data_IF_376687321805
#
_entry.id   IF_376687321805
#
_cell.length_a   1.000
_cell.length_b   1.000
_cell.length_c   1.000
_cell.angle_alpha   90.00
_cell.angle_beta   90.00
_cell.angle_gamma   90.00
#
_symmetry.space_group_name_H-M   'P 1'
#
loop_
_entity.id
_entity.type
_entity.pdbx_description
1 polymer ?
#
# COMPACT_ATOMS: atom_id res chain seq x y z
N UNK A 1 -13.37 17.94 -6.59
CA UNK A 1 -13.96 16.77 -6.68
C UNK A 1 -12.92 15.76 -7.29
N UNK A 2 -12.74 14.62 -7.22
CA UNK A 2 -12.29 13.11 -8.16
C UNK A 2 -13.05 11.97 -8.03
N UNK A 3 -13.53 11.23 -9.26
CA UNK A 3 -14.10 10.74 -9.52
C UNK A 3 -13.62 9.46 -9.19
N UNK A 4 -13.64 8.20 -8.55
CA UNK A 4 -13.15 7.36 -8.34
C UNK A 4 -13.66 5.90 -8.56
N UNK A 5 -13.53 4.75 -9.46
CA UNK A 5 -14.05 3.41 -9.86
C UNK A 5 -13.78 2.80 -8.89
N UNK A 6 -15.42 2.28 -7.73
CA UNK A 6 -15.20 1.13 -7.37
C UNK A 6 -14.98 -0.88 -8.08
N UNK A 7 -14.14 -1.57 -7.75
CA UNK A 7 -13.84 -3.08 -8.55
C UNK A 7 -15.32 -3.32 -8.56
N UNK A 8 -16.34 -2.98 -8.03
CA UNK A 8 -17.99 -3.54 -7.49
C UNK A 8 -17.62 -4.71 -7.17
N UNK A 9 -17.47 -5.55 -5.79
CA UNK A 9 -18.02 -7.15 -5.07
C UNK A 9 -19.45 -7.20 -5.84
N UNK A 10 -19.92 -6.76 -5.72
CA UNK A 10 -21.44 -6.78 -6.00
C UNK A 10 -22.25 -7.09 -7.45
N UNK A 11 -21.27 -6.35 -8.26
CA UNK A 11 -21.72 -6.19 -9.99
C UNK A 11 -20.54 -5.80 -10.29
N UNK A 12 -21.99 -4.39 -10.77
CA UNK A 12 -21.32 -2.65 -12.01
C UNK A 12 -20.67 -2.44 -10.91
N UNK A 13 -19.51 -1.95 -11.56
CA UNK A 13 -18.52 -0.93 -10.90
C UNK A 13 -19.48 0.43 -10.62
N UNK A 14 -19.08 1.23 -9.85
CA UNK A 14 -20.18 2.50 -9.32
C UNK A 14 -18.50 3.42 -9.31
N UNK A 15 -19.30 4.66 -9.94
CA UNK A 15 -18.55 5.86 -9.81
C UNK A 15 -18.79 6.65 -8.32
N UNK A 16 -17.55 6.80 -7.19
CA UNK A 16 -17.89 7.38 -6.40
C UNK A 16 -17.18 8.65 -6.24
N UNK A 17 -17.62 10.37 -6.26
CA UNK A 17 -17.44 11.39 -6.12
C UNK A 17 -16.65 11.34 -4.75
N UNK A 18 -15.40 11.46 -4.95
CA UNK A 18 -14.96 12.26 -3.30
C UNK A 18 -14.20 13.31 -3.43
N UNK A 19 -14.39 14.40 -2.48
CA UNK A 19 -13.62 15.42 -2.31
C UNK A 19 -12.09 15.94 -2.28
N UNK A 20 -11.21 16.91 -2.48
CA UNK A 20 -9.99 16.51 -2.54
C UNK A 20 -9.47 16.55 -0.58
N UNK A 21 -9.95 17.49 0.12
CA UNK A 21 -10.09 17.49 1.71
C UNK A 21 -10.53 15.84 2.41
N UNK A 22 -11.12 15.05 1.81
CA UNK A 22 -11.02 13.90 2.08
C UNK A 22 -9.87 12.89 1.96
N UNK A 23 -8.77 13.52 0.87
CA UNK A 23 -7.69 12.63 0.76
C UNK A 23 -6.69 13.46 1.66
N UNK A 24 -6.66 14.79 1.49
CA UNK A 24 -5.22 15.32 1.81
C UNK A 24 -5.46 15.37 3.67
N UNK A 25 -6.97 15.04 4.10
CA UNK A 25 -6.36 15.48 5.52
C UNK A 25 -6.27 14.09 6.20
N UNK A 26 -6.11 13.42 5.34
CA UNK A 26 -5.47 11.66 5.49
C UNK A 26 -4.21 11.57 5.64
N UNK A 27 -3.56 12.57 4.45
CA UNK A 27 -2.16 12.04 4.40
C UNK A 27 -0.83 11.99 5.82
N UNK A 28 -1.10 13.30 6.32
CA UNK A 28 -0.34 13.04 7.56
C UNK A 28 -0.35 11.87 8.40
N UNK A 29 -1.96 11.20 8.41
CA UNK A 29 -1.76 10.07 9.39
C UNK A 29 -0.98 8.77 8.32
N UNK A 30 -1.83 8.82 6.89
CA UNK A 30 -0.97 7.37 6.52
C UNK A 30 0.59 7.75 5.96
N UNK A 31 0.95 8.37 6.12
CA UNK A 31 2.55 8.89 5.40
C UNK A 31 3.39 9.01 6.93
N UNK A 32 3.15 9.04 8.45
CA UNK A 32 3.32 8.12 8.77
C UNK A 32 3.65 7.26 9.32
N UNK A 33 2.04 6.37 9.11
CA UNK A 33 2.29 4.64 9.25
C UNK A 33 3.24 3.78 8.18
N UNK A 34 3.09 5.03 6.95
CA UNK A 34 4.13 3.97 5.55
C UNK A 34 5.15 4.55 5.39
N UNK A 35 6.16 5.11 6.35
CA UNK A 35 7.17 6.07 6.62
C UNK A 35 7.64 6.99 5.47
N UNK A 36 6.52 7.82 4.55
CA UNK A 36 6.55 8.16 3.50
C UNK A 36 7.13 9.60 3.82
N UNK A 37 8.44 10.44 2.96
CA UNK A 37 8.69 11.79 3.61
C UNK A 37 9.36 12.51 2.37
N UNK A 38 9.43 13.67 2.39
CA UNK A 38 10.27 14.13 0.62
C UNK A 38 11.59 13.27 0.56
N UNK A 39 12.31 12.53 1.20
CA UNK A 39 12.94 11.29 0.66
C UNK A 39 12.76 10.37 0.35
N UNK A 40 11.39 10.16 -0.06
CA UNK A 40 10.47 8.90 -0.89
C UNK A 40 10.81 8.62 -2.17
N UNK A 41 11.61 7.97 -2.62
CA UNK A 41 11.38 7.41 -3.68
C UNK A 41 10.95 6.04 -3.70
N UNK A 42 9.08 6.17 -4.46
CA UNK A 42 8.71 5.11 -4.06
C UNK A 42 8.71 4.54 -5.80
N UNK A 43 8.49 2.91 -5.29
CA UNK A 43 8.43 2.68 -6.87
C UNK A 43 6.71 1.78 -6.74
N UNK A 44 5.75 2.22 -7.86
CA UNK A 44 4.39 1.87 -8.05
C UNK A 44 3.95 0.74 -9.30
N UNK A 45 3.56 0.10 -9.68
CA UNK A 45 2.62 -0.81 -10.53
C UNK A 45 1.87 -0.80 -10.88
N UNK A 46 0.76 -0.57 -12.21
CA UNK A 46 -0.49 -0.06 -12.57
C UNK A 46 -0.88 1.04 -12.26
N UNK A 47 -2.47 1.16 -13.52
CA UNK A 47 -2.96 1.94 -13.03
C UNK A 47 -3.17 2.98 -12.45
N UNK A 48 -3.25 4.14 -12.80
CA UNK A 48 -3.95 5.20 -11.63
C UNK A 48 -5.09 5.09 -11.68
N UNK A 49 -6.16 4.79 -12.13
CA UNK A 49 -7.62 4.17 -12.63
C UNK A 49 -8.15 3.35 -11.08
N UNK A 50 -7.21 2.85 -10.42
CA UNK A 50 -6.93 2.13 -8.94
C UNK A 50 -6.89 3.01 -7.98
N UNK A 51 -7.84 3.10 -6.79
CA UNK A 51 -7.61 4.29 -6.06
C UNK A 51 -6.57 4.18 -4.87
N UNK A 52 -6.38 2.72 -4.44
CA UNK A 52 -4.96 3.06 -3.78
C UNK A 52 -3.59 3.24 -4.40
N UNK A 53 -3.52 3.17 -5.63
CA UNK A 53 -2.26 3.79 -6.39
C UNK A 53 -2.51 4.92 -6.29
N UNK A 54 -3.59 5.67 -7.12
CA UNK A 54 -4.23 7.11 -7.02
C UNK A 54 -3.58 7.85 -5.44
N UNK A 55 -4.02 7.59 -4.45
CA UNK A 55 -3.95 7.75 -3.77
C UNK A 55 -2.17 7.75 -2.94
N UNK A 56 -1.11 6.83 -3.77
CA UNK A 56 -0.34 6.67 -3.45
C UNK A 56 0.27 7.72 -3.49
N UNK A 57 0.26 7.68 -4.96
CA UNK A 57 0.62 8.85 -5.89
C UNK A 57 0.66 10.59 -5.22
N UNK A 58 -0.86 10.56 -5.00
CA UNK A 58 -1.07 12.02 -4.21
C UNK A 58 -0.50 12.22 -3.01
N UNK A 59 0.20 11.16 -2.13
CA UNK A 59 0.11 11.45 -0.98
C UNK A 59 1.95 11.60 -0.88
N UNK A 60 2.52 10.94 -1.84
CA UNK A 60 4.18 11.18 -2.07
C UNK A 60 4.63 12.04 -2.58
N UNK A 61 3.61 12.85 -3.27
CA UNK A 61 3.91 14.49 -4.58
C UNK A 61 3.35 15.43 -3.11
N UNK A 62 2.59 15.22 -2.75
CA UNK A 62 2.01 16.13 -1.25
C UNK A 62 3.24 16.33 -0.21
N UNK A 63 4.14 15.61 0.16
CA UNK A 63 5.34 15.59 0.92
C UNK A 63 6.83 16.24 -0.28
N UNK A 64 6.42 16.23 -1.49
CA UNK A 64 7.54 16.52 -2.25
C UNK A 64 8.73 15.42 -2.39
N UNK A 65 8.09 14.50 -2.03
CA UNK A 65 8.75 12.70 -2.87
C UNK A 65 8.96 12.68 -4.21
N UNK A 66 9.30 11.16 -4.65
CA UNK A 66 9.42 11.29 -6.13
C UNK A 66 8.38 9.85 -6.27
N UNK A 67 8.28 9.36 -7.52
CA UNK A 67 7.96 8.43 -8.19
C UNK A 67 8.02 7.64 -9.60
N UNK A 68 8.55 6.63 -9.15
CA UNK A 68 8.97 5.76 -9.93
C UNK A 68 7.91 4.73 -10.27
N UNK A 69 7.37 4.61 -11.70
CA UNK A 69 5.99 4.10 -12.00
C UNK A 69 6.17 3.18 -13.30
N UNK A 70 5.40 2.20 -13.27
CA UNK A 70 5.60 1.89 -14.87
C UNK A 70 3.90 1.04 -14.93
N UNK A 71 3.19 0.66 -16.01
CA UNK A 71 1.96 -0.18 -15.83
C UNK A 71 2.33 -1.27 -16.28
N UNK A 72 3.53 -1.38 -17.22
CA UNK A 72 3.93 -2.90 -17.62
C UNK A 72 4.10 -4.12 -16.53
N UNK A 73 3.66 -5.19 -17.25
CA UNK A 73 4.02 -6.34 -16.01
C UNK A 73 5.10 -6.64 -16.43
N UNK A 74 6.21 -6.51 -16.16
CA UNK A 74 7.48 -7.16 -16.51
C UNK A 74 8.36 -7.12 -15.16
N UNK A 75 8.38 -8.00 -14.18
CA UNK A 75 9.06 -8.07 -12.91
C UNK A 75 10.54 -8.39 -13.08
N UNK A 76 10.97 -8.02 -13.99
CA UNK A 76 12.27 -7.92 -14.03
C UNK A 76 12.90 -6.67 -14.20
N UNK A 77 12.04 -6.03 -15.01
CA UNK A 77 12.33 -4.88 -15.50
C UNK A 77 12.35 -3.97 -14.32
N UNK A 78 11.14 -4.23 -13.27
CA UNK A 78 10.74 -3.67 -12.24
C UNK A 78 12.25 -3.33 -11.12
N UNK A 79 13.00 -4.76 -11.02
CA UNK A 79 14.27 -4.55 -10.47
C UNK A 79 15.57 -3.30 -10.53
N UNK A 80 15.16 -3.71 -12.31
CA UNK A 80 16.52 -2.84 -12.47
C UNK A 80 16.02 -1.21 -12.69
N UNK A 81 14.21 -1.02 -12.63
CA UNK A 81 14.23 0.58 -12.17
C UNK A 81 14.04 0.99 -11.25
N UNK A 82 13.75 -0.01 -9.85
CA UNK A 82 14.31 0.62 -8.62
C UNK A 82 15.68 0.87 -8.46
N UNK A 83 16.75 -0.21 -9.07
CA UNK A 83 18.34 -0.46 -8.67
C UNK A 83 18.43 1.73 -8.98
N UNK A 84 18.23 1.46 -10.38
CA UNK A 84 18.69 2.64 -11.26
C UNK A 84 18.04 4.15 -11.20
N UNK A 85 17.03 4.01 -9.98
CA UNK A 85 16.67 5.24 -9.39
C UNK A 85 16.59 5.57 -8.22
N UNK A 86 17.16 4.40 -7.28
CA UNK A 86 17.87 4.52 -5.72
C UNK A 86 16.57 4.26 -5.04
N UNK A 87 15.41 3.67 -5.76
CA UNK A 87 13.85 3.61 -4.81
C UNK A 87 14.27 2.93 -3.62
N UNK A 88 13.74 3.15 -2.10
CA UNK A 88 13.75 3.00 -1.14
C UNK A 88 12.20 3.29 -0.67
N UNK A 89 11.49 2.79 -1.04
CA UNK A 89 9.85 2.35 -0.76
C UNK A 89 9.08 1.65 -2.42
N UNK A 90 8.94 0.64 -1.50
CA UNK A 90 7.76 -0.32 -2.94
C UNK A 90 6.28 -0.38 -2.45
N UNK A 91 5.41 -0.09 -3.61
CA UNK A 91 3.81 0.04 -3.35
C UNK A 91 4.01 -1.18 -4.48
N UNK A 92 3.20 -1.90 -3.81
CA UNK A 92 2.52 -3.21 -4.95
C UNK A 92 1.35 -4.25 -4.07
N UNK A 93 1.08 -4.67 -4.71
CA UNK A 93 0.01 -5.76 -4.17
C UNK A 93 0.71 -6.95 -3.93
N UNK A 94 0.20 -7.65 -2.78
CA UNK A 94 0.65 -9.40 -2.16
C UNK A 94 1.40 -9.75 -3.29
N UNK A 95 0.41 -10.45 -4.39
CA UNK A 95 0.32 -11.18 -5.14
C UNK A 95 1.96 -10.91 -5.99
N UNK A 96 2.65 -9.19 -6.19
CA UNK A 96 3.20 -9.09 -7.28
C UNK A 96 4.57 -8.71 -6.17
N UNK A 97 4.34 -8.49 -4.76
CA UNK A 97 5.51 -8.55 -4.06
C UNK A 97 6.20 -9.80 -3.71
N UNK A 98 5.62 -10.76 -3.84
CA UNK A 98 5.84 -12.11 -3.78
C UNK A 98 6.87 -12.59 -5.09
N UNK A 99 6.69 -12.02 -6.01
CA UNK A 99 7.93 -12.13 -7.19
C UNK A 99 8.93 -11.83 -7.12
N UNK A 100 9.49 -10.73 -6.05
CA UNK A 100 10.15 -10.06 -6.30
C UNK A 100 11.80 -11.04 -5.77
N UNK A 101 11.02 -11.80 -4.42
CA UNK A 101 12.47 -12.68 -4.03
C UNK A 101 12.73 -13.75 -4.84
N UNK A 102 12.50 -14.05 -5.98
CA UNK A 102 12.16 -15.21 -6.94
C UNK A 102 13.35 -14.65 -7.86
N UNK A 103 13.32 -13.16 -8.17
CA UNK A 103 14.36 -12.06 -9.55
C UNK A 103 15.22 -11.81 -8.42
N UNK A 104 15.29 -11.61 -7.04
CA UNK A 104 16.26 -10.16 -6.88
C UNK A 104 17.49 -11.47 -6.91
N UNK A 105 18.57 -10.67 -7.17
CA UNK A 105 19.62 -11.96 -6.80
C UNK A 105 20.69 -11.83 -5.75
N UNK A 106 20.56 -10.03 -5.07
CA UNK A 106 21.43 -9.27 -4.21
C UNK A 106 20.27 -9.24 -2.97
N UNK A 107 20.92 -8.86 -1.87
CA UNK A 107 20.14 -8.17 -0.89
C UNK A 107 19.98 -6.78 -1.02
N UNK A 108 19.10 -6.24 -1.06
CA UNK A 108 18.72 -4.88 -1.16
C UNK A 108 18.42 -3.96 0.07
N UNK A 109 19.62 -3.39 0.77
CA UNK A 109 19.56 -2.85 1.98
C UNK A 109 18.95 -1.33 2.16
N UNK A 110 19.04 -0.36 0.74
CA UNK A 110 19.13 0.55 0.47
C UNK A 110 17.15 0.82 0.75
N UNK A 111 16.22 -0.61 0.35
CA UNK A 111 14.51 -0.64 0.75
C UNK A 111 14.08 -0.28 2.11
N UNK A 112 13.60 0.80 2.50
CA UNK A 112 13.20 1.08 3.78
C UNK A 112 11.85 0.76 3.97
N UNK A 113 10.78 0.44 2.94
CA UNK A 113 9.74 0.51 3.14
C UNK A 113 8.51 -0.25 2.13
N UNK A 114 8.11 -1.03 2.50
CA UNK A 114 6.93 -1.73 1.83
C UNK A 114 5.49 -1.47 2.14
N UNK A 115 4.92 -1.06 1.51
CA UNK A 115 3.35 -0.94 1.31
C UNK A 115 2.70 -1.99 0.66
N UNK A 116 1.74 -2.46 1.44
CA UNK A 116 0.65 -3.32 0.60
C UNK A 116 -0.88 -3.21 0.76
N UNK A 117 -1.54 -3.79 0.02
CA UNK A 117 -2.91 -4.30 0.65
C UNK A 117 -3.71 -4.55 -0.59
N UNK A 118 -5.00 -4.25 -0.50
CA UNK A 118 -5.97 -5.49 -1.91
C UNK A 118 -5.85 -7.05 -1.61
N UNK A 119 -4.96 -7.28 -1.08
CA UNK A 119 -5.11 -9.20 -0.82
C UNK A 119 -4.50 -9.22 0.59
N UNK A 120 -4.68 -10.16 1.01
CA UNK A 120 -4.36 -10.76 2.26
C UNK A 120 -2.80 -10.86 2.20
N UNK A 121 -1.97 -11.02 3.19
CA UNK A 121 -0.33 -11.48 3.50
C UNK A 121 0.26 -11.69 4.81
N UNK A 122 0.42 -12.92 5.51
CA UNK A 122 0.55 -13.48 6.41
C UNK A 122 2.20 -13.26 6.98
N UNK A 123 2.71 -13.98 8.14
CA UNK A 123 3.92 -13.56 8.37
C UNK A 123 5.06 -14.07 7.67
N UNK A 124 4.64 -15.72 6.88
CA UNK A 124 5.96 -16.21 6.40
C UNK A 124 6.03 -15.44 4.71
N UNK A 125 5.06 -14.91 4.31
CA UNK A 125 5.41 -14.01 3.25
C UNK A 125 6.14 -12.75 3.63
N UNK A 126 5.79 -12.05 4.61
CA UNK A 126 6.64 -11.11 4.44
C UNK A 126 8.32 -11.26 5.42
N UNK A 127 8.26 -12.43 5.94
CA UNK A 127 9.52 -13.08 6.30
C UNK A 127 10.61 -13.64 4.80
N UNK A 128 9.91 -13.45 3.65
CA UNK A 128 10.30 -14.43 2.47
C UNK A 128 10.99 -13.30 2.01
N UNK A 129 10.26 -11.62 1.89
CA UNK A 129 10.51 -10.57 0.97
C UNK A 129 12.19 -9.61 2.31
N UNK A 130 11.60 -10.25 3.93
CA UNK A 130 13.31 -9.94 4.31
C UNK A 130 14.22 -10.37 4.13
N UNK A 131 14.06 -11.33 3.61
CA UNK A 131 15.25 -12.50 2.88
C UNK A 131 16.17 -11.27 2.06
N UNK A 132 15.29 -10.73 0.91
CA UNK A 132 16.29 -10.43 -0.32
C UNK A 132 15.59 -8.65 0.39
N UNK A 133 15.49 -7.99 1.32
CA UNK A 133 14.64 -7.06 1.79
C UNK A 133 15.17 -6.34 3.02
N UNK A 134 16.19 -6.56 3.95
CA UNK A 134 16.71 -7.43 5.16
C UNK A 134 16.18 -5.81 6.12
N UNK A 135 16.53 -4.62 5.86
CA UNK A 135 15.77 -3.66 6.55
C UNK A 135 14.34 -3.00 6.87
N UNK A 136 13.71 -3.84 5.63
CA UNK A 136 12.33 -2.82 5.21
C UNK A 136 11.64 -3.25 6.36
N UNK A 137 10.59 -2.07 6.19
CA UNK A 137 9.33 -2.22 7.53
C UNK A 137 8.50 -2.58 6.14
N UNK A 138 7.63 -3.41 6.63
CA UNK A 138 6.82 -3.89 5.28
C UNK A 138 5.06 -3.63 6.64
N UNK A 139 4.05 -2.59 5.74
CA UNK A 139 2.86 -2.46 6.21
C UNK A 139 1.95 -2.88 4.96
N UNK A 140 1.11 -3.93 6.15
CA UNK A 140 -0.03 -4.12 5.17
C UNK A 140 -1.20 -3.81 5.81
N UNK A 141 -1.92 -2.85 4.74
CA UNK A 141 -3.60 -2.17 4.91
C UNK A 141 -4.39 -3.05 4.42
N UNK A 142 -5.51 -2.23 5.38
CA UNK A 142 -7.06 -2.76 4.32
C UNK A 142 -7.46 -1.02 4.59
N UNK A 143 -8.34 -1.12 3.61
CA UNK A 143 -8.97 0.30 3.10
C UNK A 143 -9.95 -0.15 1.90
N UNK A 144 -10.82 0.78 1.84
CA UNK A 144 -11.95 0.56 0.58
C UNK A 144 -11.62 1.99 -0.07
N UNK A 145 -12.50 2.11 -1.23
CA UNK A 145 -12.19 3.17 -2.43
C UNK A 145 -13.51 4.56 -1.64
N UNK A 146 -14.83 4.25 -1.03
CA UNK A 146 -15.48 4.96 0.03
C UNK A 146 -14.29 5.29 1.01
N UNK A 147 -13.95 4.70 1.62
CA UNK A 147 -13.26 5.09 2.90
C UNK A 147 -12.02 5.57 3.11
N UNK A 148 -11.43 4.89 2.29
CA UNK A 148 -9.71 5.54 2.39
C UNK A 148 -9.38 4.11 3.59
N UNK A 149 -7.73 4.48 4.17
CA UNK A 149 -7.49 3.33 4.91
C UNK A 149 -8.13 3.35 5.66
N UNK A 150 -8.60 2.14 6.47
CA UNK A 150 -9.19 1.59 7.78
C UNK A 150 -8.35 1.12 8.67
N UNK A 151 -7.57 0.44 8.56
CA UNK A 151 -6.57 -0.22 9.14
C UNK A 151 -5.57 -0.83 8.54
N UNK A 152 -4.37 -1.06 9.25
CA UNK A 152 -2.89 -1.70 8.70
C UNK A 152 -2.56 -2.75 9.48
N UNK A 153 -1.77 -3.48 9.04
CA UNK A 153 -0.75 -4.11 10.49
C UNK A 153 1.12 -3.88 9.41
N UNK A 154 2.10 -4.08 10.64
CA UNK A 154 3.30 -3.57 10.56
C UNK A 154 3.76 -6.02 10.73
N UNK A 155 4.76 -5.67 10.08
CA UNK A 155 5.15 -7.13 9.84
C UNK A 155 5.90 -7.81 11.10
N UNK A 156 6.36 -6.74 12.03
CA UNK A 156 6.18 -7.53 13.58
C UNK A 156 5.12 -7.94 14.33
N UNK A 157 3.70 -7.47 13.71
CA UNK A 157 2.73 -8.12 14.61
C UNK A 157 1.99 -9.24 13.50
N UNK A 158 2.55 -9.49 12.25
CA UNK A 158 1.86 -9.98 11.50
C UNK A 158 1.86 -11.63 11.90
N UNK A 159 0.96 -12.78 11.99
CA UNK A 159 0.69 -13.76 12.60
C UNK A 159 0.31 -14.39 11.14
N UNK A 160 0.36 -15.99 11.03
CA UNK A 160 -0.14 -16.97 10.23
C UNK A 160 -1.57 -16.62 9.63
N UNK A 161 -2.33 -16.17 10.76
CA UNK A 161 -3.97 -15.46 10.69
C UNK A 161 -3.69 -14.66 9.32
N UNK A 162 -3.99 -14.59 8.16
CA UNK A 162 -4.27 -13.62 6.97
C UNK A 162 -5.93 -12.94 7.20
N UNK A 163 -6.63 -13.35 8.19
CA UNK A 163 -7.42 -12.33 8.51
C UNK A 163 -7.44 -11.68 9.16
N UNK A 164 -6.30 -11.27 9.95
CA UNK A 164 -6.09 -10.57 10.71
C UNK A 164 -5.66 -9.23 10.35
N UNK A 165 -6.25 -8.16 10.13
CA UNK A 165 -6.13 -7.05 9.27
C UNK A 165 -5.22 -5.77 9.94
N UNK A 166 -5.30 -6.08 11.47
CA UNK A 166 -4.30 -5.25 12.37
C UNK A 166 -5.24 -4.05 13.26
N UNK A 167 -4.90 -2.78 12.96
CA UNK A 167 -5.47 -2.13 13.96
C UNK A 167 -5.69 -0.95 13.45
N UNK A 168 -7.44 -0.03 13.60
CA UNK A 168 -7.41 1.09 12.96
C UNK A 168 -6.46 2.45 12.90
N UNK A 169 -6.38 3.22 11.61
CA UNK A 169 -5.50 4.55 11.48
C UNK A 169 -6.17 5.44 12.65
N UNK A 170 -4.90 6.20 13.39
CA UNK A 170 -5.93 7.31 13.89
C UNK A 170 -6.90 7.63 13.52
N UNK A 171 -7.42 8.14 13.97
CA UNK A 171 -9.26 8.86 13.83
C UNK A 171 -9.91 7.97 12.85
N UNK A 172 -9.73 6.61 12.91
CA UNK A 172 -10.66 5.73 12.39
C UNK A 172 -11.47 4.60 13.50
N UNK A 173 -12.51 4.75 13.32
CA UNK A 173 -13.15 4.22 14.53
C UNK A 173 -13.91 2.76 13.99
N UNK A 174 -13.72 1.41 14.41
CA UNK A 174 -14.25 0.13 14.36
C UNK A 174 -15.24 -0.49 14.86
N UNK A 175 -16.48 -0.79 15.09
CA UNK A 175 -17.20 -1.45 15.81
C UNK A 175 -17.92 -2.85 15.37
N UNK A 176 -18.80 -3.39 15.87
CA UNK A 176 -19.51 -4.75 15.50
C UNK A 176 -20.76 -4.57 15.71
N UNK A 177 -21.51 -3.69 15.04
CA UNK A 177 -22.94 -3.73 15.06
C UNK A 177 -23.71 -4.81 14.24
N UNK A 178 -24.86 -5.57 14.82
CA UNK A 178 -25.65 -6.81 13.96
C UNK A 178 -24.63 -7.66 12.93
N UNK A 179 -23.93 -7.84 13.39
CA UNK A 179 -23.06 -8.75 12.73
C UNK A 179 -22.45 -8.15 11.92
N UNK A 180 -22.05 -6.65 11.60
CA UNK A 180 -21.60 -6.04 10.68
C UNK A 180 -20.17 -5.34 10.92
N UNK A 181 -19.24 -4.98 10.39
CA UNK A 181 -18.36 -4.07 10.71
C UNK A 181 -18.90 -3.00 10.47
N UNK A 182 -18.77 -2.14 11.14
CA UNK A 182 -19.35 -0.55 11.19
C UNK A 182 -18.08 0.24 10.91
N UNK A 183 -17.84 1.57 10.25
CA UNK A 183 -16.74 2.36 10.69
C UNK A 183 -17.04 3.53 10.37
N UNK A 184 -16.41 4.29 11.50
CA UNK A 184 -16.63 6.14 11.25
C UNK A 184 -15.17 6.64 11.31
N UNK A 185 -15.11 7.60 10.55
CA UNK A 185 -13.96 8.44 10.17
C UNK A 185 -13.95 9.82 9.96
#
# INVERSE_FOLDING_TARGET
>A
CMGVMTSGSTGKSKLLWRSFSSWVDFFPKQNEIFNIDKNTVIFCQGSLAFTGNLNIYMSVLFVGGSIVATEKFAPKTWVNMMEQNKVNTIYLIPSKLLLLPKIVSDKNARLKAIISGSQSMGKFQAEELKKVFPNVKITLYYGASELNYISYIQDDNMTEDKTCIGKPFKGVKVFIKDEEIMIDT
#
